data_IF_333705156964
#
_entry.id   IF_333705156964
#
_cell.length_a   1.000
_cell.length_b   1.000
_cell.length_c   1.000
_cell.angle_alpha   90.00
_cell.angle_beta   90.00
_cell.angle_gamma   90.00
#
_symmetry.space_group_name_H-M   'P 1'
#
loop_
_entity.id
_entity.type
_entity.pdbx_description
1 polymer ?
#
# COMPACT_ATOMS: atom_id res chain seq x y z
N UNK A 1 18.13 -13.56 -27.39
CA UNK A 1 17.02 -12.93 -27.47
C UNK A 1 16.35 -12.77 -29.01
N UNK A 2 15.21 -12.92 -28.36
CA UNK A 2 14.33 -12.67 -29.69
C UNK A 2 13.96 -11.05 -29.75
N UNK A 3 13.96 -10.42 -30.68
CA UNK A 3 13.85 -8.80 -30.61
C UNK A 3 12.62 -8.75 -31.75
N UNK A 4 11.28 -8.36 -31.57
CA UNK A 4 10.27 -8.21 -32.15
C UNK A 4 10.61 -7.06 -32.63
N UNK A 5 10.28 -7.00 -33.99
CA UNK A 5 10.58 -5.58 -35.00
C UNK A 5 8.83 -5.56 -35.06
N UNK A 6 8.43 -4.26 -34.98
CA UNK A 6 6.63 -3.17 -35.57
C UNK A 6 5.89 -3.63 -34.41
N UNK A 7 6.08 -4.63 -33.00
CA UNK A 7 4.98 -4.37 -32.23
C UNK A 7 5.02 -2.61 -32.09
N UNK A 8 3.07 -2.66 -31.91
CA UNK A 8 2.55 -1.18 -31.50
C UNK A 8 2.41 -1.65 -29.75
N UNK A 9 3.10 -0.66 -29.24
CA UNK A 9 3.10 -0.60 -27.98
C UNK A 9 2.26 0.42 -27.71
N UNK A 10 1.58 0.28 -26.61
CA UNK A 10 0.83 1.26 -25.65
C UNK A 10 1.66 1.65 -25.02
N UNK A 11 1.96 3.15 -24.24
CA UNK A 11 2.50 3.68 -23.44
C UNK A 11 1.78 4.21 -22.17
N UNK A 12 1.91 3.98 -21.39
CA UNK A 12 1.07 4.37 -19.63
C UNK A 12 1.53 6.09 -19.66
N UNK A 13 0.03 6.25 -19.87
CA UNK A 13 0.72 8.58 -19.28
C UNK A 13 1.16 8.79 -18.10
N UNK A 14 0.77 8.10 -17.04
CA UNK A 14 1.01 8.45 -15.99
C UNK A 14 2.34 7.72 -15.61
N UNK A 15 2.85 6.28 -15.96
CA UNK A 15 4.26 6.17 -15.08
C UNK A 15 5.46 5.44 -16.61
N UNK A 16 5.03 5.94 -18.21
CA UNK A 16 5.60 5.80 -19.13
C UNK A 16 5.66 4.08 -19.88
N UNK A 17 5.41 3.27 -18.60
CA UNK A 17 5.62 1.74 -18.84
C UNK A 17 4.94 1.56 -20.21
N UNK A 18 5.57 0.67 -21.25
CA UNK A 18 4.89 0.13 -22.51
C UNK A 18 4.20 -1.23 -22.44
N UNK A 19 3.30 -1.53 -22.64
CA UNK A 19 2.57 -2.86 -22.35
C UNK A 19 2.01 -3.31 -24.17
N UNK A 20 2.18 -4.73 -24.24
CA UNK A 20 1.72 -5.17 -25.32
C UNK A 20 0.77 -4.69 -26.36
N UNK A 21 -0.46 -4.12 -25.19
CA UNK A 21 -2.22 -4.03 -25.72
C UNK A 21 -2.68 -2.81 -25.35
N UNK A 22 -3.72 -2.27 -25.78
CA UNK A 22 -4.24 -0.83 -25.54
C UNK A 22 -5.01 -1.37 -24.30
N UNK A 23 -5.71 -2.98 -23.77
CA UNK A 23 -6.36 -2.81 -22.74
C UNK A 23 -5.51 -3.40 -21.67
N UNK A 24 -4.32 -3.77 -22.35
CA UNK A 24 -3.32 -4.27 -20.73
C UNK A 24 -2.60 -2.76 -20.22
N UNK A 25 -2.52 -1.81 -20.83
CA UNK A 25 -2.56 -0.07 -21.10
C UNK A 25 -3.29 0.24 -20.41
N UNK A 26 -4.90 0.35 -20.52
CA UNK A 26 -5.54 0.91 -19.61
C UNK A 26 -5.58 0.27 -18.46
N UNK A 27 -5.82 -1.35 -17.98
CA UNK A 27 -5.86 -1.54 -17.02
C UNK A 27 -5.02 -1.31 -16.18
N UNK A 28 -3.09 -1.18 -16.28
CA UNK A 28 -2.12 -0.76 -15.87
C UNK A 28 -2.66 1.03 -15.50
N UNK A 29 -2.96 1.80 -16.16
CA UNK A 29 -3.18 3.56 -15.70
C UNK A 29 -4.11 2.87 -14.59
N UNK A 30 -4.77 2.72 -14.78
CA UNK A 30 -6.26 2.77 -13.73
C UNK A 30 -5.64 1.84 -12.47
N UNK A 31 -5.31 0.62 -12.17
CA UNK A 31 -5.06 -0.30 -11.09
C UNK A 31 -3.52 -0.17 -10.54
N UNK A 32 -2.87 -0.61 -11.64
CA UNK A 32 -1.39 -1.31 -11.40
C UNK A 32 -0.25 -0.30 -11.35
N UNK A 33 -0.91 1.08 -12.22
CA UNK A 33 0.30 2.04 -11.91
C UNK A 33 0.67 2.83 -10.77
N UNK A 34 1.52 2.72 -10.97
CA UNK A 34 2.76 2.63 -9.32
C UNK A 34 2.01 4.21 -9.03
N UNK A 35 2.10 5.65 -10.11
CA UNK A 35 1.96 6.53 -10.00
C UNK A 35 0.64 7.26 -9.47
N UNK A 36 -0.35 6.21 -10.69
CA UNK A 36 -1.73 6.78 -9.75
C UNK A 36 -2.01 5.48 -8.31
N UNK A 37 -1.25 4.50 -7.93
CA UNK A 37 -1.48 4.05 -6.75
C UNK A 37 -0.83 4.88 -5.52
N UNK A 38 0.21 5.55 -5.97
CA UNK A 38 1.02 6.13 -5.15
C UNK A 38 0.26 7.60 -5.00
N UNK A 39 -0.36 8.45 -5.64
CA UNK A 39 -1.55 9.39 -5.86
C UNK A 39 -2.80 9.07 -4.26
N UNK A 40 -3.36 8.34 -5.06
CA UNK A 40 -4.32 7.32 -4.32
C UNK A 40 -4.17 6.61 -2.21
N UNK A 41 -2.79 6.86 -2.29
CA UNK A 41 -2.47 6.61 -0.94
C UNK A 41 -2.04 7.68 -0.47
N UNK A 42 -1.52 8.66 -1.13
CA UNK A 42 -1.50 9.84 -0.50
C UNK A 42 -2.56 10.88 -0.38
N UNK A 43 -3.90 10.63 -1.12
CA UNK A 43 -4.83 11.10 -0.71
C UNK A 43 -5.76 10.52 0.87
N UNK A 44 -5.41 9.03 0.57
CA UNK A 44 -5.33 8.06 1.61
C UNK A 44 -4.89 8.72 3.16
N UNK A 45 -3.80 9.24 3.22
CA UNK A 45 -2.81 9.34 4.30
C UNK A 45 -3.44 11.10 4.81
N UNK A 46 -3.48 11.41 3.51
CA UNK A 46 -3.50 13.39 3.74
C UNK A 46 -5.05 13.37 4.92
N UNK A 47 -5.64 12.12 4.56
CA UNK A 47 -7.07 12.52 5.69
C UNK A 47 -6.79 11.86 7.01
N UNK A 48 -6.13 10.92 7.00
CA UNK A 48 -5.45 10.23 8.10
C UNK A 48 -5.48 11.15 9.08
N UNK A 49 -6.94 10.59 10.42
CA UNK A 49 -6.48 11.62 11.59
C UNK A 49 -6.26 10.75 12.56
N UNK A 50 -6.42 9.22 12.24
CA UNK A 50 -5.94 8.41 13.49
C UNK A 50 -4.71 8.69 13.78
N UNK A 51 -4.00 8.30 15.13
CA UNK A 51 -3.37 6.67 15.23
C UNK A 51 -3.96 5.78 14.78
N UNK A 52 -4.52 5.39 13.45
CA UNK A 52 -5.31 4.23 13.68
C UNK A 52 -4.72 2.23 13.91
N UNK A 53 -4.46 2.51 14.97
CA UNK A 53 -3.71 1.01 15.23
C UNK A 53 -4.55 0.32 15.30
N UNK A 54 -3.53 -1.00 14.86
CA UNK A 54 -3.78 -2.27 14.69
C UNK A 54 -2.75 -3.16 15.06
N UNK A 55 -2.99 -4.57 15.84
CA UNK A 55 -1.46 -5.25 16.44
C UNK A 55 -1.38 -5.97 15.66
N UNK A 56 0.07 -6.03 15.07
CA UNK A 56 0.89 -7.37 14.55
C UNK A 56 0.88 -8.62 15.65
N UNK A 57 0.61 -9.43 15.30
CA UNK A 57 0.75 -10.86 15.84
C UNK A 57 1.31 -12.01 15.08
N UNK A 58 2.58 -12.90 16.22
CA UNK A 58 3.85 -13.12 15.66
C UNK A 58 3.50 -14.58 16.29
N UNK A 59 4.05 -15.62 16.29
CA UNK A 59 3.99 -16.82 16.72
C UNK A 59 5.11 -16.98 17.72
N UNK A 60 4.96 -18.17 18.79
CA UNK A 60 5.98 -17.75 19.79
C UNK A 60 6.98 -19.19 19.28
N UNK A 61 7.95 -19.05 19.04
CA UNK A 61 9.13 -20.06 18.75
C UNK A 61 8.72 -21.52 19.89
N UNK A 62 8.57 -22.75 19.08
CA UNK A 62 8.55 -23.53 19.55
C UNK A 62 6.73 -24.07 20.10
N UNK A 63 5.98 -23.22 19.89
CA UNK A 63 4.66 -22.99 20.65
C UNK A 63 3.79 -22.39 19.64
N UNK A 64 2.72 -23.19 19.64
CA UNK A 64 1.72 -23.08 18.09
C UNK A 64 0.49 -21.81 18.62
N UNK A 65 0.64 -21.46 19.59
CA UNK A 65 -0.04 -19.76 19.70
C UNK A 65 1.03 -18.73 19.40
N UNK A 66 0.18 -17.55 19.27
CA UNK A 66 0.61 -16.45 18.37
C UNK A 66 0.56 -15.37 20.06
N UNK A 67 1.50 -14.17 19.55
CA UNK A 67 1.09 -13.54 20.58
C UNK A 67 1.52 -11.72 19.83
N UNK A 68 0.99 -11.28 20.74
CA UNK A 68 0.97 -9.24 20.23
C UNK A 68 2.34 -8.73 20.21
N UNK A 69 2.86 -8.61 19.05
CA UNK A 69 4.18 -7.90 19.02
C UNK A 69 4.12 -6.90 18.99
N UNK A 70 3.40 -6.15 17.78
CA UNK A 70 3.43 -4.66 18.30
C UNK A 70 2.08 -4.20 17.14
N UNK A 71 1.81 -2.76 17.67
CA UNK A 71 0.71 -2.15 16.92
C UNK A 71 0.79 -1.05 15.57
N UNK A 72 0.39 -1.23 14.47
CA UNK A 72 0.51 -0.20 13.64
C UNK A 72 -1.01 0.19 12.76
N UNK A 73 -0.95 2.19 12.74
CA UNK A 73 -1.51 3.05 12.02
C UNK A 73 -2.54 2.20 10.34
N UNK A 74 -3.77 1.45 10.62
CA UNK A 74 -3.45 0.72 9.07
C UNK A 74 -4.07 1.97 7.83
N UNK A 75 -4.39 2.93 8.11
CA UNK A 75 -4.18 4.47 7.05
C UNK A 75 -3.02 4.70 6.18
N UNK A 76 -2.06 4.55 7.12
CA UNK A 76 -0.44 4.83 6.75
C UNK A 76 0.15 3.87 6.68
N UNK A 77 -0.53 2.48 7.03
CA UNK A 77 0.25 1.26 7.36
C UNK A 77 1.33 1.46 8.87
N UNK A 78 1.33 2.55 9.49
CA UNK A 78 2.55 2.90 10.33
C UNK A 78 2.34 2.29 11.43
N UNK A 79 3.46 1.27 12.33
CA UNK A 79 3.50 0.90 13.65
C UNK A 79 3.27 2.05 15.05
N UNK A 80 2.38 1.86 15.87
CA UNK A 80 2.28 3.07 16.93
C UNK A 80 2.29 2.36 18.71
N UNK A 81 2.98 2.89 19.57
CA UNK A 81 3.51 2.28 20.52
C UNK A 81 2.27 2.26 21.56
N UNK A 82 2.91 1.45 22.55
CA UNK A 82 1.45 1.28 23.95
C UNK A 82 1.23 2.38 24.46
N UNK A 83 2.29 2.83 24.90
CA UNK A 83 1.80 4.39 26.06
C UNK A 83 1.11 5.23 24.70
N UNK A 84 1.32 5.28 23.85
CA UNK A 84 0.79 6.33 22.97
C UNK A 84 -0.87 5.96 22.17
N UNK A 85 -0.80 5.05 22.17
CA UNK A 85 -2.20 4.18 22.52
C UNK A 85 -3.44 5.33 22.99
N UNK A 86 -3.23 5.86 24.33
CA UNK A 86 -4.36 6.37 25.39
C UNK A 86 -4.40 8.02 24.80
N UNK A 87 -3.20 8.57 24.29
CA UNK A 87 -3.21 9.85 24.07
C UNK A 87 -4.16 10.55 22.87
N UNK A 88 -4.54 9.47 21.88
CA UNK A 88 -5.88 9.66 20.86
C UNK A 88 -7.34 9.17 21.54
N UNK A 89 -7.34 8.81 22.37
CA UNK A 89 -8.72 8.72 22.97
C UNK A 89 -9.07 9.59 23.84
N UNK A 90 -8.74 10.55 24.40
CA UNK A 90 -8.94 11.60 25.61
C UNK A 90 -8.53 12.94 25.19
N UNK A 91 -8.91 13.36 24.04
CA UNK A 91 -9.03 14.60 23.56
C UNK A 91 -10.56 15.06 23.17
N UNK A 92 -11.15 15.29 23.91
CA UNK A 92 -12.26 16.26 23.97
C UNK A 92 -11.65 18.15 24.25
#
# INVERSE_FOLDING_TARGET
>A
MKVLKNQTLFQCDHCGKRLLTNYGAKIHEDQYCPVVLEKKKKEKQAKCKHKNIDTHYGYIPGEAVMQPEYDYCVDCDKQIGWSERNEFTTKD
#
